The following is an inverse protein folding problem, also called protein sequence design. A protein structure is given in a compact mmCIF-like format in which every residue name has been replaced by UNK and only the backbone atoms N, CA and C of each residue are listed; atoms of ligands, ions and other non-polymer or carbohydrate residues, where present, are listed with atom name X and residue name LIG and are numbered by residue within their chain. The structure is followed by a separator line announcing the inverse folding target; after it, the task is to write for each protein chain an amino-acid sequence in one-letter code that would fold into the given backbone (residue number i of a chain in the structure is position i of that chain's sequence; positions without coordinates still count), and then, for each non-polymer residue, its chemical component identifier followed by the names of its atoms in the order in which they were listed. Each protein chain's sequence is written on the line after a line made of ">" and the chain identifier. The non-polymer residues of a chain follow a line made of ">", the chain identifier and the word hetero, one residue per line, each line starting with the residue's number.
data_IF_880394285295
#
_entry.id   IF_880394285295
#
_cell.length_a   1.000
_cell.length_b   1.000
_cell.length_c   1.000
_cell.angle_alpha   90.00
_cell.angle_beta   90.00
_cell.angle_gamma   90.00
#
_symmetry.space_group_name_H-M   'P 1'
#
loop_
_entity.id
_entity.type
_entity.pdbx_description
1 polymer ?
#
# COMPACT_ATOMS: atom_id res chain seq x y z
N UNK A 1 5.51 -31.50 11.48
CA UNK A 1 5.92 -30.71 11.48
C UNK A 1 6.59 -29.99 12.57
N UNK A 2 7.14 -29.97 12.44
CA UNK A 2 8.71 -28.96 13.30
C UNK A 2 8.07 -27.88 13.09
N UNK A 3 7.61 -26.86 13.76
CA UNK A 3 7.45 -25.58 13.61
C UNK A 3 8.51 -24.66 13.48
N UNK A 4 8.85 -24.03 12.41
CA UNK A 4 9.36 -22.82 12.57
C UNK A 4 10.70 -22.73 11.50
N UNK A 5 11.34 -24.16 11.30
CA UNK A 5 12.68 -23.96 11.01
C UNK A 5 12.57 -24.36 9.15
N UNK A 6 11.90 -25.30 8.58
CA UNK A 6 11.95 -25.02 7.07
C UNK A 6 10.74 -25.85 6.61
N UNK A 7 10.74 -24.86 5.58
CA UNK A 7 9.53 -25.48 4.35
C UNK A 7 9.48 -26.05 3.38
N UNK A 8 8.98 -27.10 3.20
CA UNK A 8 9.73 -27.81 1.69
C UNK A 8 8.38 -27.73 0.75
N UNK A 9 8.18 -27.15 -0.21
CA UNK A 9 7.32 -27.66 -0.66
C UNK A 9 7.64 -28.28 -2.69
N UNK A 10 7.25 -29.73 -3.00
CA UNK A 10 7.51 -30.57 -3.81
C UNK A 10 6.48 -30.41 -5.18
N UNK A 11 6.93 -30.10 -6.30
CA UNK A 11 5.95 -30.42 -7.61
C UNK A 11 5.11 -31.16 -7.38
N UNK A 12 3.95 -31.27 -7.56
CA UNK A 12 3.03 -32.43 -7.74
C UNK A 12 2.93 -32.54 -9.07
N UNK A 13 3.00 -34.17 -9.44
CA UNK A 13 2.64 -34.21 -10.45
C UNK A 13 1.58 -34.42 -11.63
N UNK A 14 0.61 -34.64 -10.45
CA UNK A 14 -0.48 -34.54 -11.24
C UNK A 14 -1.32 -33.48 -11.00
N UNK A 15 -0.66 -32.17 -10.72
CA UNK A 15 -0.98 -30.94 -11.74
C UNK A 15 -1.48 -30.94 -12.83
N UNK A 16 -2.59 -30.29 -13.21
CA UNK A 16 -2.96 -29.89 -14.60
C UNK A 16 -2.39 -29.15 -15.52
N UNK A 17 -0.87 -28.77 -14.69
CA UNK A 17 -0.43 -27.81 -15.83
C UNK A 17 1.29 -28.15 -15.31
N UNK A 18 1.49 -29.59 -15.15
CA UNK A 18 2.25 -29.82 -14.10
C UNK A 18 3.72 -30.05 -15.38
N UNK A 19 3.36 -29.88 -16.72
CA UNK A 19 4.61 -29.60 -17.76
C UNK A 19 5.17 -28.30 -17.59
N UNK A 20 4.56 -27.28 -17.21
CA UNK A 20 4.88 -26.11 -17.23
C UNK A 20 5.46 -25.63 -15.81
N UNK A 21 5.50 -26.44 -14.75
CA UNK A 21 6.09 -26.23 -13.42
C UNK A 21 7.37 -26.99 -13.42
N UNK A 22 8.71 -25.93 -13.63
CA UNK A 22 9.77 -26.07 -13.88
C UNK A 22 10.66 -26.08 -12.72
N UNK A 23 10.12 -25.84 -11.68
CA UNK A 23 10.89 -26.25 -10.09
C UNK A 23 10.28 -26.96 -9.81
N UNK A 24 11.19 -28.60 -9.51
CA UNK A 24 10.79 -29.44 -8.72
C UNK A 24 10.84 -29.44 -7.34
N UNK A 25 11.57 -28.43 -6.50
CA UNK A 25 11.43 -28.42 -5.22
C UNK A 25 12.03 -27.01 -4.76
N UNK A 26 10.90 -26.54 -3.64
CA UNK A 26 11.06 -24.82 -3.28
C UNK A 26 11.28 -25.09 -1.15
N UNK A 27 12.58 -24.74 -0.84
CA UNK A 27 12.57 -24.55 0.93
C UNK A 27 12.86 -23.25 1.28
N UNK A 28 11.96 -23.09 2.10
CA UNK A 28 11.43 -21.71 2.81
C UNK A 28 12.08 -21.81 4.05
N UNK A 29 12.89 -21.28 4.66
CA UNK A 29 13.97 -21.25 5.48
C UNK A 29 13.25 -20.23 6.51
N UNK A 30 12.74 -20.48 7.81
CA UNK A 30 12.51 -19.79 8.97
C UNK A 30 14.06 -18.89 9.25
N UNK A 31 14.08 -17.67 9.42
CA UNK A 31 14.81 -16.63 9.64
C UNK A 31 14.45 -15.61 10.35
N UNK A 32 14.61 -15.14 11.85
CA UNK A 32 13.96 -14.08 11.95
C UNK A 32 14.69 -12.58 11.55
N UNK A 33 16.66 -12.44 11.05
CA UNK A 33 16.38 -11.51 10.82
C UNK A 33 17.17 -11.83 9.21
N UNK A 34 15.88 -12.54 8.66
CA UNK A 34 15.93 -12.34 6.83
C UNK A 34 16.18 -11.18 6.11
N UNK A 35 15.74 -10.22 7.09
CA UNK A 35 15.61 -8.89 5.86
C UNK A 35 16.87 -8.26 5.93
N UNK A 36 18.37 -8.63 7.19
CA UNK A 36 19.41 -8.46 7.28
C UNK A 36 20.24 -9.48 6.87
N UNK A 37 20.36 -10.65 7.10
CA UNK A 37 20.96 -11.90 6.49
C UNK A 37 21.00 -12.11 5.31
N UNK A 38 19.73 -12.39 4.95
CA UNK A 38 19.30 -12.85 3.44
C UNK A 38 20.25 -12.08 2.35
N UNK A 39 20.36 -11.01 1.77
CA UNK A 39 21.38 -10.24 1.02
C UNK A 39 22.38 -10.79 1.50
N UNK A 40 22.98 -10.87 2.31
CA UNK A 40 24.28 -11.54 2.57
C UNK A 40 24.15 -12.89 2.16
N UNK A 41 23.11 -13.66 2.18
CA UNK A 41 23.20 -15.22 2.07
C UNK A 41 23.13 -15.43 0.59
N UNK A 42 22.52 -14.54 -0.18
CA UNK A 42 22.81 -14.53 -1.60
C UNK A 42 24.23 -14.19 -2.73
N UNK A 43 24.94 -13.24 -1.59
CA UNK A 43 26.11 -13.30 -2.42
C UNK A 43 27.33 -14.37 -2.49
N UNK A 44 26.73 -14.68 -1.31
CA UNK A 44 27.22 -16.53 -0.75
C UNK A 44 26.80 -17.71 -1.44
N UNK A 45 25.44 -17.52 -2.39
CA UNK A 45 24.91 -18.52 -3.14
C UNK A 45 24.10 -19.53 -2.46
N UNK A 46 23.66 -19.20 -0.99
CA UNK A 46 23.36 -20.08 -0.17
C UNK A 46 21.47 -20.13 0.11
N UNK A 47 20.77 -19.02 -0.69
CA UNK A 47 19.35 -18.91 -1.39
C UNK A 47 19.13 -18.29 -2.52
N UNK A 48 18.38 -18.58 -3.66
CA UNK A 48 17.71 -17.89 -4.53
C UNK A 48 17.33 -16.50 -4.83
N UNK A 49 16.23 -16.43 -2.96
CA UNK A 49 15.96 -15.25 -3.59
C UNK A 49 15.82 -14.41 -1.88
N UNK A 50 15.52 -13.19 -1.73
CA UNK A 50 15.74 -12.65 -0.50
C UNK A 50 15.35 -11.38 -0.98
N UNK A 51 14.68 -10.60 0.66
CA UNK A 51 13.59 -9.24 0.18
C UNK A 51 15.15 -8.52 0.67
N UNK A 52 15.46 -7.54 -0.11
CA UNK A 52 16.51 -6.06 0.12
C UNK A 52 15.77 -4.75 1.04
N UNK A 53 16.19 -4.38 2.24
CA UNK A 53 15.65 -3.64 2.85
C UNK A 53 15.91 -2.12 2.02
N UNK A 54 15.06 -0.86 2.30
CA UNK A 54 15.66 0.38 1.74
C UNK A 54 16.75 0.86 2.65
N UNK A 55 17.05 0.05 3.60
CA UNK A 55 18.32 0.79 4.09
C UNK A 55 19.54 0.52 3.69
N UNK A 56 18.98 -0.74 2.67
CA UNK A 56 20.82 -1.32 2.50
C UNK A 56 20.69 -1.53 0.91
N UNK A 57 19.43 -0.45 -0.34
CA UNK A 57 19.44 -1.05 -1.32
C UNK A 57 20.43 0.12 -2.12
N UNK A 58 20.66 1.23 -1.66
CA UNK A 58 21.48 1.97 -2.56
C UNK A 58 22.91 1.31 -2.55
N UNK A 59 23.08 1.32 -1.07
CA UNK A 59 24.68 0.23 -1.40
C UNK A 59 24.54 -0.82 -2.39
N UNK A 60 23.44 -1.48 -2.36
CA UNK A 60 23.40 -2.88 -3.76
C UNK A 60 23.53 -2.23 -4.92
N UNK A 61 22.73 -0.94 -5.34
CA UNK A 61 22.84 -0.89 -6.74
C UNK A 61 23.99 0.04 -7.01
N UNK A 62 24.89 0.81 -6.11
CA UNK A 62 25.81 1.54 -6.28
C UNK A 62 27.61 0.55 -6.40
N UNK A 63 26.83 -0.88 -5.91
CA UNK A 63 28.07 -1.62 -6.39
C UNK A 63 28.41 -2.43 -7.32
N UNK A 64 28.82 -2.46 -8.08
CA UNK A 64 29.60 -3.10 -9.51
C UNK A 64 28.70 -4.84 -9.06
N UNK A 65 29.35 -5.58 -8.05
CA UNK A 65 28.78 -7.09 -7.30
C UNK A 65 27.88 -7.58 -7.54
N UNK A 66 26.84 -6.46 -7.00
CA UNK A 66 25.79 -7.05 -6.39
C UNK A 66 24.61 -6.56 -6.84
N UNK A 67 24.46 -4.71 -8.03
CA UNK A 67 23.70 -4.01 -8.55
C UNK A 67 22.71 -5.41 -9.76
N UNK A 68 23.71 -6.08 -10.43
CA UNK A 68 22.79 -6.81 -11.16
C UNK A 68 22.23 -8.24 -10.35
N UNK A 69 22.07 -8.34 -9.35
CA UNK A 69 21.41 -8.92 -8.21
C UNK A 69 20.33 -8.60 -7.50
N UNK A 70 19.83 -7.23 -8.01
CA UNK A 70 18.65 -7.06 -7.32
C UNK A 70 17.69 -6.51 -8.52
N UNK A 71 16.79 -7.15 -8.51
CA UNK A 71 15.60 -6.57 -9.35
C UNK A 71 14.45 -5.86 -9.09
N UNK A 72 14.38 -4.92 -9.48
CA UNK A 72 13.38 -3.46 -9.74
C UNK A 72 12.30 -3.86 -9.68
N UNK A 73 12.26 -5.42 -10.75
CA UNK A 73 10.67 -5.75 -10.98
C UNK A 73 9.61 -6.06 -10.43
N UNK A 74 9.10 -5.92 -9.82
CA UNK A 74 7.83 -6.42 -8.79
C UNK A 74 6.71 -6.81 -9.53
N UNK A 75 6.45 -7.61 -8.93
CA UNK A 75 4.92 -8.50 -8.99
C UNK A 75 3.96 -7.34 -8.55
N UNK A 76 3.05 -7.01 -9.82
CA UNK A 76 1.77 -6.76 -9.16
C UNK A 76 0.90 -7.35 -7.95
N UNK A 77 0.22 -6.85 -6.72
CA UNK A 77 -0.33 -7.24 -5.76
C UNK A 77 -1.75 -7.32 -6.03
N UNK A 78 -2.33 -8.43 -5.49
CA UNK A 78 -3.11 -8.57 -5.63
C UNK A 78 -4.32 -7.56 -4.41
N UNK A 79 -3.91 -6.92 -3.82
CA UNK A 79 -4.37 -5.56 -3.07
C UNK A 79 -3.90 -4.36 -3.16
N UNK A 80 -4.25 -3.61 -2.74
CA UNK A 80 -3.93 -1.99 -2.25
C UNK A 80 -4.13 -1.26 -1.08
N UNK A 81 -2.97 -0.62 -0.87
CA UNK A 81 -3.17 0.53 0.36
C UNK A 81 -3.69 1.63 0.19
N UNK A 82 -4.51 1.97 0.76
CA UNK A 82 -5.25 3.27 0.90
C UNK A 82 -5.49 3.87 1.77
N UNK A 83 -5.68 5.36 1.91
CA UNK A 83 -6.62 6.04 3.01
C UNK A 83 -7.71 5.97 3.40
N UNK A 84 -8.39 5.45 4.36
CA UNK A 84 -9.89 5.69 3.89
C UNK A 84 -10.79 6.51 5.20
N UNK A 85 -11.75 7.22 5.03
CA UNK A 85 -12.09 7.95 6.30
C UNK A 85 -12.77 7.24 7.05
N UNK A 86 -12.89 6.91 8.79
CA UNK A 86 -13.74 6.72 9.18
C UNK A 86 -15.08 7.91 9.27
N UNK A 87 -15.87 6.84 8.72
CA UNK A 87 -17.25 7.29 8.61
C UNK A 87 -18.44 7.05 9.59
N UNK A 88 -17.78 6.28 10.58
CA UNK A 88 -18.44 5.59 12.05
C UNK A 88 -17.61 5.31 12.99
N UNK A 89 -17.50 6.77 13.27
CA UNK A 89 -16.54 7.39 14.94
C UNK A 89 -17.34 6.92 16.00
N UNK A 90 -18.77 6.34 16.09
CA UNK A 90 -19.42 6.27 16.93
C UNK A 90 -19.33 4.30 17.19
N UNK A 91 -19.11 3.56 15.97
CA UNK A 91 -19.46 2.14 16.47
C UNK A 91 -18.52 1.41 17.07
N UNK A 92 -18.75 1.52 18.64
CA UNK A 92 -17.65 0.76 19.23
C UNK A 92 -18.42 -1.09 19.00
N UNK A 93 -19.48 -1.02 18.83
CA UNK A 93 -20.67 -1.96 19.15
C UNK A 93 -20.19 -3.09 17.90
N UNK A 94 -19.12 -2.70 16.65
CA UNK A 94 -18.81 -3.30 15.86
C UNK A 94 -17.11 -3.49 15.63
N UNK A 95 -16.45 -2.60 16.64
CA UNK A 95 -14.84 -3.28 16.97
C UNK A 95 -14.53 -4.06 18.42
N UNK A 96 -13.44 -4.26 18.57
CA UNK A 96 -13.10 -4.85 19.48
C UNK A 96 -12.32 -4.24 20.10
N UNK A 97 -12.37 -2.63 19.65
CA UNK A 97 -11.35 -1.27 20.39
C UNK A 97 -11.89 -0.96 21.36
N UNK A 98 -11.11 -1.10 22.22
CA UNK A 98 -11.56 -0.41 23.91
C UNK A 98 -11.41 0.81 23.27
N UNK A 99 -12.44 1.95 23.70
CA UNK A 99 -12.18 2.95 23.77
C UNK A 99 -11.04 3.78 24.65
N UNK A 100 -10.57 2.84 25.68
CA UNK A 100 -9.30 3.27 26.83
C UNK A 100 -8.17 3.31 25.59
N UNK A 101 -7.73 4.56 25.94
CA UNK A 101 -6.43 4.88 24.94
C UNK A 101 -6.39 5.84 23.73
N UNK A 102 -8.08 6.30 23.56
CA UNK A 102 -8.41 7.58 22.83
C UNK A 102 -8.23 9.09 23.24
N UNK A 103 -7.97 9.73 22.92
CA UNK A 103 -7.62 11.15 23.43
C UNK A 103 -8.93 11.45 23.98
N UNK A 104 -9.01 12.09 25.34
CA UNK A 104 -10.01 12.44 26.33
C UNK A 104 -11.14 13.76 25.60
N UNK A 105 -10.32 14.43 24.65
CA UNK A 105 -10.52 15.60 23.59
C UNK A 105 -10.90 14.79 22.26
N UNK A 106 -10.68 13.86 21.76
CA UNK A 106 -12.21 13.29 20.73
C UNK A 106 -13.57 13.73 20.82
N UNK A 107 -13.87 14.17 19.94
CA UNK A 107 -15.05 14.59 19.82
C UNK A 107 -15.80 13.62 18.64
N UNK A 108 -16.15 12.43 18.44
CA UNK A 108 -16.81 11.83 17.77
C UNK A 108 -18.19 12.79 16.53
N UNK A 109 -18.76 12.95 17.39
CA UNK A 109 -19.75 14.15 16.75
C UNK A 109 -19.51 15.10 15.81
N UNK A 110 -18.51 15.75 16.50
CA UNK A 110 -18.14 16.64 15.51
C UNK A 110 -17.65 16.66 14.31
N UNK A 111 -16.40 15.62 14.85
CA UNK A 111 -16.04 14.53 13.50
C UNK A 111 -16.83 14.01 12.79
N UNK A 112 -18.15 13.25 12.54
CA UNK A 112 -19.28 12.85 11.67
C UNK A 112 -19.52 14.28 11.44
N UNK A 113 -19.94 15.22 11.48
CA UNK A 113 -20.58 16.25 10.80
C UNK A 113 -19.15 16.62 9.71
N UNK A 114 -17.66 16.94 9.77
CA UNK A 114 -16.91 16.96 9.47
C UNK A 114 -16.76 16.32 8.33
N UNK A 115 -17.05 14.82 8.40
CA UNK A 115 -16.53 13.78 7.17
C UNK A 115 -17.94 13.85 6.53
N UNK A 116 -18.61 13.87 6.81
CA UNK A 116 -20.12 14.18 5.94
C UNK A 116 -19.70 15.02 5.03
N UNK A 117 -19.13 16.39 5.47
CA UNK A 117 -19.02 17.06 4.38
C UNK A 117 -17.99 16.74 2.76
N UNK A 118 -18.48 17.24 1.63
CA UNK A 118 -17.47 16.94 0.57
C UNK A 118 -16.75 17.71 0.32
N UNK A 119 -16.76 18.85 0.61
CA UNK A 119 -15.72 19.84 0.05
C UNK A 119 -14.43 19.33 1.23
N UNK A 120 -14.95 19.27 2.55
CA UNK A 120 -14.06 18.69 3.73
C UNK A 120 -12.86 17.47 3.09
N UNK A 121 -13.66 16.58 2.19
CA UNK A 121 -13.60 15.06 1.60
C UNK A 121 -11.99 15.36 0.38
N UNK A 122 -12.65 16.50 -0.02
CA UNK A 122 -12.05 16.87 -1.18
C UNK A 122 -10.52 17.60 -0.82
N UNK A 123 -10.70 18.22 0.23
CA UNK A 123 -9.52 19.02 0.52
C UNK A 123 -8.40 18.17 0.99
N UNK A 124 -8.78 17.13 1.26
CA UNK A 124 -8.03 15.79 1.51
C UNK A 124 -7.44 15.20 0.75
N UNK A 125 -8.36 14.82 -0.51
CA UNK A 125 -7.67 14.45 -1.23
C UNK A 125 -6.69 14.95 -2.17
N UNK A 126 -7.29 16.22 -2.76
CA UNK A 126 -5.89 17.15 -3.56
C UNK A 126 -4.79 17.47 -2.54
N UNK A 127 -4.82 17.35 -1.26
CA UNK A 127 -4.33 18.20 -0.37
C UNK A 127 -3.05 16.70 0.07
N UNK A 128 -3.35 15.11 0.20
CA UNK A 128 -2.22 14.39 0.45
C UNK A 128 -1.16 14.34 -0.68
N UNK A 129 -0.14 14.27 -0.79
CA UNK A 129 1.30 13.87 -1.99
C UNK A 129 1.40 12.65 -1.50
N UNK A 130 1.01 11.34 -1.94
CA UNK A 130 1.47 10.24 -2.38
C UNK A 130 2.65 9.92 -2.30
N UNK A 131 3.51 10.88 -3.15
CA UNK A 131 4.77 10.73 -3.82
C UNK A 131 5.93 10.93 -2.45
N UNK A 132 5.93 11.67 -1.45
CA UNK A 132 5.98 11.76 -0.26
C UNK A 132 6.32 10.84 0.78
N UNK A 133 4.42 10.55 0.97
CA UNK A 133 4.55 9.01 1.29
C UNK A 133 5.50 7.95 0.77
N UNK A 134 5.19 7.68 -0.17
CA UNK A 134 5.75 6.56 -1.23
C UNK A 134 7.42 6.40 -1.05
N UNK A 135 7.84 7.96 -1.38
CA UNK A 135 9.28 7.95 -1.09
C UNK A 135 10.20 7.15 -0.07
N UNK A 136 9.41 7.56 1.17
CA UNK A 136 9.93 6.87 2.48
C UNK A 136 10.18 5.37 2.21
N UNK A 137 8.69 4.52 1.92
CA UNK A 137 8.84 3.04 1.25
C UNK A 137 9.89 2.86 0.57
N UNK A 138 9.98 3.82 -0.30
CA UNK A 138 10.41 2.73 -1.98
C UNK A 138 11.36 4.26 -2.65
N UNK A 139 12.45 4.78 -1.86
CA UNK A 139 13.17 6.03 -2.32
C UNK A 139 13.57 5.83 -3.67
N UNK A 140 13.68 4.38 -4.93
CA UNK A 140 14.39 4.32 -5.39
C UNK A 140 12.49 3.68 -6.51
N UNK A 141 12.34 4.50 -7.17
CA UNK A 141 11.16 3.95 -8.37
C UNK A 141 10.06 3.93 -7.38
N UNK A 142 9.29 5.13 -6.30
CA UNK A 142 8.35 5.25 -5.59
C UNK A 142 7.10 5.17 -6.52
N UNK A 143 7.46 6.08 -8.06
CA UNK A 143 6.16 6.78 -9.11
C UNK A 143 5.31 5.35 -9.18
N UNK A 144 6.43 4.00 -9.49
CA UNK A 144 5.91 2.82 -9.93
C UNK A 144 4.79 2.01 -9.07
N UNK A 145 4.79 2.78 -7.97
CA UNK A 145 3.80 1.80 -6.75
C UNK A 145 2.51 2.74 -6.38
N UNK A 146 2.52 4.17 -7.09
CA UNK A 146 1.51 5.08 -7.09
C UNK A 146 0.21 4.48 -7.56
N UNK A 147 -0.68 4.88 -6.63
CA UNK A 147 -2.02 4.48 -7.83
C UNK A 147 -2.75 5.13 -7.31
N UNK A 148 -3.88 5.94 -8.63
CA UNK A 148 -4.98 7.27 -8.25
C UNK A 148 -6.48 6.33 -8.27
N UNK A 149 -6.19 4.17 -7.85
CA UNK A 149 -7.27 3.89 -7.66
C UNK A 149 -7.29 2.49 -7.23
N UNK A 150 -8.61 2.16 -6.20
CA UNK A 150 -8.36 1.02 -5.43
C UNK A 150 -8.01 -0.10 -6.38
N UNK A 151 -8.88 -0.53 -7.28
CA UNK A 151 -7.63 -1.40 -7.90
C UNK A 151 -6.71 -1.89 -7.83
N UNK A 152 -6.00 -2.65 -7.96
CA UNK A 152 -4.68 -2.80 -8.46
C UNK A 152 -4.22 -3.26 -10.03
N UNK A 153 -3.51 -2.84 -10.85
CA UNK A 153 -3.24 -3.24 -12.38
C UNK A 153 -3.17 -4.65 -12.63
N UNK A 154 -3.71 -5.30 -13.27
CA UNK A 154 -3.62 -6.63 -13.62
C UNK A 154 -4.94 -7.08 -13.16
N UNK A 155 -5.62 -6.93 -12.07
CA UNK A 155 -6.52 -7.55 -11.17
C UNK A 155 -7.54 -8.11 -12.01
N UNK A 156 -8.80 -7.31 -12.99
CA UNK A 156 -9.62 -7.88 -13.77
C UNK A 156 -9.19 -7.25 -15.20
N UNK A 157 -9.46 -8.05 -15.76
CA UNK A 157 -9.69 -6.85 -17.09
C UNK A 157 -10.90 -7.56 -18.22
N UNK A 158 -11.50 -6.68 -18.97
CA UNK A 158 -13.17 -7.03 -20.02
C UNK A 158 -12.69 -7.87 -20.59
N UNK A 159 -13.53 -8.30 -21.26
CA UNK A 159 -13.83 -9.19 -22.05
C UNK A 159 -12.78 -9.27 -23.52
N UNK A 160 -12.10 -7.84 -23.63
CA UNK A 160 -10.95 -8.25 -25.07
C UNK A 160 -10.03 -8.05 -24.02
N UNK A 161 -9.54 -8.46 -22.74
CA UNK A 161 -8.23 -8.74 -22.54
C UNK A 161 -7.74 -7.35 -21.52
N UNK A 162 -8.49 -5.96 -21.68
CA UNK A 162 -7.95 -4.81 -21.85
C UNK A 162 -8.21 -4.64 -19.46
N UNK A 163 -6.96 -4.34 -19.59
CA UNK A 163 -6.76 -4.05 -17.93
C UNK A 163 -7.84 -2.70 -17.27
N UNK A 164 -8.59 -3.27 -16.17
CA UNK A 164 -9.94 -2.90 -15.71
C UNK A 164 -9.52 -1.28 -15.72
N UNK A 165 -8.18 -1.07 -15.15
CA UNK A 165 -7.68 0.76 -14.87
C UNK A 165 -7.91 1.07 -16.11
N UNK A 166 -7.52 0.60 -17.55
CA UNK A 166 -7.97 1.44 -18.75
C UNK A 166 -8.74 1.18 -19.66
N UNK A 167 -10.36 1.10 -18.48
CA UNK A 167 -11.83 1.16 -19.81
C UNK A 167 -12.17 2.30 -18.86
N UNK A 168 -12.92 3.45 -19.57
CA UNK A 168 -13.76 4.38 -19.90
C UNK A 168 -13.17 5.19 -19.07
N UNK A 169 -13.64 5.97 -18.23
CA UNK A 169 -13.29 7.32 -17.33
C UNK A 169 -12.02 6.60 -16.64
N UNK A 170 -11.75 5.62 -15.87
CA UNK A 170 -10.96 4.95 -15.02
C UNK A 170 -9.10 5.13 -15.90
N UNK A 171 -9.35 5.34 -17.51
CA UNK A 171 -8.02 5.56 -18.23
C UNK A 171 -7.55 7.08 -18.04
N UNK A 172 -8.79 7.73 -17.78
CA UNK A 172 -8.12 9.32 -17.71
C UNK A 172 -8.01 9.80 -16.20
N UNK A 173 -7.63 9.13 -14.95
CA UNK A 173 -7.64 9.39 -13.53
C UNK A 173 -6.06 9.91 -13.52
N UNK A 174 -5.88 10.61 -13.26
CA UNK A 174 -4.37 11.29 -13.07
C UNK A 174 -4.04 11.26 -11.30
N UNK A 175 -2.93 11.84 -11.32
CA UNK A 175 -2.87 12.02 -9.57
C UNK A 175 -3.49 13.39 -9.39
N UNK A 176 -3.79 13.34 -8.20
CA UNK A 176 -5.30 14.07 -7.78
C UNK A 176 -4.10 15.13 -6.88
N UNK A 177 -2.92 14.92 -6.40
CA UNK A 177 -2.46 16.49 -5.22
C UNK A 177 -2.51 17.20 -6.06
N UNK A 178 -3.08 18.06 -5.52
CA UNK A 178 -3.18 20.03 -6.03
C UNK A 178 -2.91 20.94 -4.86
N UNK A 179 -2.19 21.32 -4.64
CA UNK A 179 -2.25 22.47 -3.75
C UNK A 179 -3.40 22.84 -3.44
N UNK A 180 -3.61 23.96 -4.88
CA UNK A 180 -4.47 25.12 -5.07
C UNK A 180 -6.19 24.68 -5.15
N UNK A 181 -6.14 23.52 -5.26
CA UNK A 181 -7.45 22.93 -5.14
C UNK A 181 -7.66 22.26 -3.85
N UNK A 182 -6.93 21.70 -3.59
CA UNK A 182 -7.14 21.60 -1.61
C UNK A 182 -7.27 22.50 -0.86
N UNK A 183 -6.58 24.30 -0.95
CA UNK A 183 -7.37 25.09 -0.46
C UNK A 183 -8.42 25.66 -1.01
N UNK A 184 -8.52 25.39 -1.89
CA UNK A 184 -10.12 26.10 -2.73
C UNK A 184 -10.87 25.14 -1.54
N UNK A 185 -10.88 23.64 -1.97
CA UNK A 185 -11.97 22.91 -1.23
C UNK A 185 -12.26 23.59 0.49
N UNK A 186 -11.16 23.34 1.01
CA UNK A 186 -10.86 23.74 2.25
C UNK A 186 -11.54 25.14 2.66
N UNK A 187 -11.30 26.13 2.01
CA UNK A 187 -12.17 27.38 2.21
C UNK A 187 -13.60 27.55 1.64
N UNK A 188 -13.97 26.19 0.90
CA UNK A 188 -15.21 26.21 0.81
C UNK A 188 -16.04 25.15 1.95
N UNK A 189 -14.98 24.65 2.26
CA UNK A 189 -15.90 22.83 3.52
C UNK A 189 -15.88 24.61 4.52
N UNK A 190 -14.96 25.15 5.35
CA UNK A 190 -14.96 26.53 5.88
C UNK A 190 -16.38 26.68 6.20
N UNK A 191 -16.99 27.24 5.53
CA UNK A 191 -18.56 28.33 6.38
C UNK A 191 -19.81 27.17 6.28
N UNK A 192 -19.24 26.18 5.40
CA UNK A 192 -20.58 24.65 5.61
C UNK A 192 -20.49 24.09 6.95
N UNK A 193 -18.86 23.87 7.05
CA UNK A 193 -19.22 23.20 8.21
C UNK A 193 -19.10 24.07 9.24
N UNK A 194 -18.98 25.42 9.51
CA UNK A 194 -19.91 26.18 10.75
C UNK A 194 -21.20 26.19 10.30
N UNK A 195 -21.79 26.10 9.18
CA UNK A 195 -23.29 26.02 9.49
C UNK A 195 -23.72 24.48 10.09
N UNK A 196 -23.44 23.86 9.91
CA UNK A 196 -23.42 22.30 10.63
C UNK A 196 -23.14 22.09 11.63
N UNK A 197 -22.57 23.37 12.40
CA UNK A 197 -22.25 23.61 13.76
C UNK A 197 -21.12 22.62 14.19
N UNK A 198 -20.13 22.36 12.95
CA UNK A 198 -18.86 22.56 13.62
C UNK A 198 -18.03 22.79 14.24
N UNK A 199 -17.66 22.59 15.08
CA UNK A 199 -16.37 23.33 16.29
C UNK A 199 -15.08 23.18 15.82
N UNK A 200 -13.97 24.05 16.09
CA UNK A 200 -12.47 23.85 16.00
C UNK A 200 -11.70 23.83 16.99
N UNK A 201 -10.71 23.68 16.39
CA UNK A 201 -10.14 22.64 15.75
C UNK A 201 -11.14 21.37 15.72
N UNK A 202 -10.76 20.36 14.75
CA UNK A 202 -11.47 19.38 14.78
C UNK A 202 -10.41 18.91 15.85
N UNK A 203 -11.09 17.47 17.22
CA UNK A 203 -10.49 16.71 17.74
C UNK A 203 -11.23 15.39 17.50
#
# INVERSE_FOLDING_TARGET
>A
YESLETWVMKKNPENYDADNVFIDTISRIYNAEASVNGPEMIKRGEIDEATIGSDILDSWLADDTTKDMVSMDRPNTNYTYFYMFNFMPFSHEFSNWSVEGMDAEYEPENWAKAINNTNFRKSFLYGINNSVTLAVKAPEGYDNYKLNTITPPSFCANADGVDYLKCGDLANITEFFDEAKAKEYRDAAIPELIAAGVTFPLK
#
